data_IF_446186082224
#
_entry.id   IF_446186082224
#
_cell.length_a   1.000
_cell.length_b   1.000
_cell.length_c   1.000
_cell.angle_alpha   90.00
_cell.angle_beta   90.00
_cell.angle_gamma   90.00
#
_symmetry.space_group_name_H-M   'P 1'
#
loop_
_entity.id
_entity.type
_entity.pdbx_description
1 polymer ?
#
# COMPACT_ATOMS: atom_id res chain seq x y z
N UNK A 1 9.78 28.07 -20.12
CA UNK A 1 10.90 27.40 -19.79
C UNK A 1 10.45 27.68 -18.29
N UNK A 2 11.31 26.55 -17.89
CA UNK A 2 11.40 26.57 -16.41
C UNK A 2 12.88 27.94 -15.94
N UNK A 3 13.12 28.42 -15.07
CA UNK A 3 14.11 29.40 -14.90
C UNK A 3 15.22 28.31 -14.55
N UNK A 4 16.19 28.20 -15.45
CA UNK A 4 17.31 27.35 -15.75
C UNK A 4 17.50 25.80 -16.70
N UNK A 5 16.25 25.04 -16.56
CA UNK A 5 16.72 24.07 -17.13
C UNK A 5 15.11 23.90 -18.00
N UNK A 6 15.18 23.31 -19.26
CA UNK A 6 13.74 23.01 -19.40
C UNK A 6 12.97 21.66 -19.05
N UNK A 7 11.83 21.49 -18.97
CA UNK A 7 11.14 21.01 -18.08
C UNK A 7 11.31 19.13 -18.39
N UNK A 8 11.32 19.03 -20.36
CA UNK A 8 11.56 17.53 -21.19
C UNK A 8 12.76 17.30 -20.72
N UNK A 9 14.12 18.12 -20.62
CA UNK A 9 15.40 17.88 -20.18
C UNK A 9 14.85 17.38 -18.50
N UNK A 10 14.52 17.88 -17.66
CA UNK A 10 14.30 17.23 -16.52
C UNK A 10 13.52 16.11 -16.36
N UNK A 11 12.72 15.81 -16.60
CA UNK A 11 11.63 14.57 -17.07
C UNK A 11 12.62 13.51 -16.80
N UNK A 12 13.61 13.72 -18.76
CA UNK A 12 14.43 12.85 -18.70
C UNK A 12 15.58 12.27 -17.82
N UNK A 13 15.89 12.71 -16.99
CA UNK A 13 17.12 12.87 -15.80
C UNK A 13 16.07 12.47 -15.12
N UNK A 14 15.06 12.81 -14.45
CA UNK A 14 14.65 12.02 -13.32
C UNK A 14 14.07 10.43 -14.06
N UNK A 15 13.71 10.36 -15.17
CA UNK A 15 13.92 8.93 -15.35
C UNK A 15 14.74 8.02 -15.69
N UNK A 16 16.27 8.56 -16.16
CA UNK A 16 17.38 7.94 -15.71
C UNK A 16 17.81 7.60 -14.44
N UNK A 17 17.23 8.64 -13.27
CA UNK A 17 18.10 7.92 -11.75
C UNK A 17 16.99 6.84 -11.48
N UNK A 18 17.62 6.34 -10.34
CA UNK A 18 17.35 5.07 -10.62
C UNK A 18 15.89 5.07 -9.02
N UNK A 19 16.77 6.47 -7.90
CA UNK A 19 16.00 6.67 -7.38
C UNK A 19 14.89 7.60 -7.60
N UNK A 20 14.51 8.16 -8.63
CA UNK A 20 13.26 9.01 -8.74
C UNK A 20 12.41 8.68 -9.71
N UNK A 21 12.93 7.28 -10.77
CA UNK A 21 11.97 7.03 -11.71
C UNK A 21 11.11 6.40 -11.63
N UNK A 22 10.16 5.50 -10.57
CA UNK A 22 9.08 5.47 -9.96
C UNK A 22 8.25 6.39 -9.34
N UNK A 23 9.03 7.80 -9.47
CA UNK A 23 7.88 8.52 -9.07
C UNK A 23 7.35 9.18 -10.08
N UNK A 24 6.13 9.41 -9.92
CA UNK A 24 4.65 9.62 -11.01
C UNK A 24 5.09 11.38 -11.54
N UNK A 25 4.75 11.74 -12.48
CA UNK A 25 5.41 12.86 -12.88
C UNK A 25 4.00 13.07 -13.67
N UNK A 26 3.49 14.95 -13.37
CA UNK A 26 2.51 14.69 -14.55
C UNK A 26 3.14 16.14 -14.74
N UNK A 27 3.84 16.51 -16.15
CA UNK A 27 3.58 17.75 -16.56
C UNK A 27 3.14 18.70 -17.12
N UNK A 28 2.74 20.33 -16.33
CA UNK A 28 1.66 21.33 -16.25
C UNK A 28 2.62 22.17 -17.36
N UNK A 29 2.29 22.93 -18.21
CA UNK A 29 2.56 23.53 -19.37
C UNK A 29 2.39 24.95 -19.88
N UNK A 30 2.82 25.75 -20.64
CA UNK A 30 2.25 26.31 -21.52
C UNK A 30 1.77 25.68 -23.09
N UNK A 31 2.63 25.01 -23.10
CA UNK A 31 3.11 24.11 -24.47
C UNK A 31 2.02 23.14 -24.96
N UNK A 32 0.85 24.05 -25.31
CA UNK A 32 -0.39 22.86 -25.86
C UNK A 32 -0.73 22.18 -26.91
N UNK A 33 0.82 22.36 -27.69
CA UNK A 33 0.88 21.54 -28.94
C UNK A 33 0.58 19.96 -28.56
N UNK A 34 0.09 19.22 -29.82
CA UNK A 34 -0.04 18.00 -30.10
C UNK A 34 1.14 17.21 -29.88
N UNK A 35 2.26 17.97 -30.69
CA UNK A 35 3.36 17.31 -31.03
C UNK A 35 4.07 17.29 -29.30
N UNK A 36 4.14 18.74 -28.46
CA UNK A 36 4.70 18.71 -27.16
C UNK A 36 4.17 17.41 -26.50
N UNK A 37 2.54 17.14 -26.36
CA UNK A 37 1.81 16.39 -25.31
C UNK A 37 2.67 14.84 -25.87
N UNK A 38 2.61 14.63 -27.02
CA UNK A 38 2.66 13.45 -27.29
C UNK A 38 4.33 13.36 -27.15
N UNK A 39 5.42 14.00 -26.52
CA UNK A 39 6.50 13.85 -26.58
C UNK A 39 6.97 13.84 -25.26
N UNK A 40 6.24 14.31 -24.49
CA UNK A 40 5.88 14.56 -22.71
C UNK A 40 5.93 13.26 -22.36
N UNK A 41 4.83 12.53 -23.04
CA UNK A 41 4.29 11.07 -22.29
C UNK A 41 5.18 9.78 -22.85
N UNK A 42 5.53 9.93 -24.05
CA UNK A 42 6.38 9.28 -24.80
C UNK A 42 7.78 9.24 -24.13
N UNK A 43 8.35 10.16 -23.21
CA UNK A 43 9.36 10.23 -22.68
C UNK A 43 9.10 10.10 -21.29
N UNK A 44 7.98 9.72 -20.88
CA UNK A 44 7.63 9.19 -19.53
C UNK A 44 6.73 9.88 -18.87
N UNK A 45 6.24 11.07 -19.21
CA UNK A 45 5.24 11.59 -18.16
C UNK A 45 3.64 10.82 -18.16
N UNK A 46 3.52 10.65 -16.77
CA UNK A 46 2.47 10.18 -16.38
C UNK A 46 0.86 10.23 -17.08
N UNK A 47 1.24 12.10 -17.00
CA UNK A 47 0.05 12.27 -17.77
C UNK A 47 1.23 13.94 -17.84
N UNK A 48 -0.08 14.83 -18.92
CA UNK A 48 0.47 16.32 -19.53
C UNK A 48 -0.62 17.14 -19.60
N UNK A 49 -0.86 17.84 -18.96
CA UNK A 49 -1.87 19.24 -19.27
C UNK A 49 -1.64 20.54 -19.11
N UNK A 50 -2.58 21.01 -20.55
CA UNK A 50 -1.89 21.92 -20.96
C UNK A 50 -2.56 23.47 -20.31
N UNK A 51 -2.11 24.71 -20.36
CA UNK A 51 -2.66 25.38 -19.90
C UNK A 51 -3.48 26.39 -20.52
N UNK A 52 -4.57 26.87 -20.14
CA UNK A 52 -5.31 26.77 -18.61
C UNK A 52 -5.79 25.70 -18.59
N UNK A 53 -6.12 25.15 -17.46
CA UNK A 53 -6.59 23.85 -16.77
C UNK A 53 -7.59 24.38 -15.55
N UNK A 54 -8.44 23.47 -15.53
CA UNK A 54 -9.84 23.32 -14.37
C UNK A 54 -9.22 23.09 -13.04
N UNK A 55 -9.34 23.33 -11.57
CA UNK A 55 -9.14 23.15 -10.76
C UNK A 55 -9.51 21.54 -10.14
N UNK A 56 -10.71 21.35 -10.52
CA UNK A 56 -11.28 20.32 -10.48
C UNK A 56 -10.59 19.30 -11.46
N UNK A 57 -10.44 19.27 -12.83
CA UNK A 57 -9.73 18.58 -14.02
C UNK A 57 -8.35 18.13 -13.20
N UNK A 58 -7.66 18.65 -12.77
CA UNK A 58 -6.56 18.78 -12.30
C UNK A 58 -6.22 17.69 -11.25
N UNK A 59 -7.07 17.80 -10.26
CA UNK A 59 -7.04 16.96 -8.70
C UNK A 59 -8.03 15.67 -9.35
N UNK A 60 -8.18 15.16 -10.23
CA UNK A 60 -9.48 14.10 -11.22
C UNK A 60 -7.88 13.39 -11.42
N UNK A 61 -7.20 14.32 -12.36
CA UNK A 61 -5.56 13.63 -12.96
C UNK A 61 -4.69 13.12 -11.69
N UNK A 62 -4.39 13.90 -10.78
CA UNK A 62 -3.73 13.49 -9.90
C UNK A 62 -3.63 12.32 -9.10
N UNK A 63 -5.07 12.41 -8.58
CA UNK A 63 -6.36 11.15 -8.42
C UNK A 63 -5.68 9.84 -9.23
N UNK A 64 -6.22 10.19 -10.85
CA UNK A 64 -6.23 9.30 -11.41
C UNK A 64 -4.23 8.71 -11.70
N UNK A 65 -3.09 9.27 -11.55
CA UNK A 65 -2.27 9.06 -11.53
C UNK A 65 -1.80 8.36 -10.60
N UNK A 66 -2.19 8.64 -8.92
CA UNK A 66 -1.83 8.01 -7.66
C UNK A 66 -2.12 6.81 -7.85
N UNK A 67 -3.83 6.68 -7.99
CA UNK A 67 -4.40 5.34 -8.14
C UNK A 67 -3.52 4.02 -8.85
N UNK A 68 -2.70 4.68 -9.86
CA UNK A 68 -1.86 3.48 -10.91
C UNK A 68 -0.50 3.15 -10.02
N UNK A 69 -0.05 4.10 -9.17
CA UNK A 69 1.14 3.78 -8.51
C UNK A 69 0.89 3.33 -6.98
N UNK A 70 -0.43 2.87 -6.72
CA UNK A 70 -0.82 2.51 -5.33
C UNK A 70 -0.68 1.11 -6.05
N UNK A 71 -1.25 0.54 -6.91
CA UNK A 71 -1.62 -0.82 -7.61
C UNK A 71 -0.56 -1.45 -8.37
N UNK A 72 0.48 -0.46 -8.13
CA UNK A 72 2.37 -1.30 -8.39
C UNK A 72 3.13 -1.58 -7.47
N UNK A 73 2.27 -1.83 -5.83
CA UNK A 73 2.81 -1.96 -4.85
C UNK A 73 1.78 -2.76 -3.73
N UNK A 74 1.06 -3.22 -4.43
CA UNK A 74 0.00 -4.24 -4.06
C UNK A 74 1.17 -5.18 -3.74
N UNK A 75 1.99 -5.88 -3.05
CA UNK A 75 2.21 -7.21 -3.23
C UNK A 75 1.31 -8.41 -3.44
N UNK A 76 0.59 -8.84 -4.03
CA UNK A 76 -0.32 -10.21 -4.24
C UNK A 76 0.37 -10.89 -2.75
N UNK A 77 1.32 -11.04 -2.50
CA UNK A 77 1.66 -11.84 -1.94
C UNK A 77 2.97 -11.34 -0.53
N UNK A 78 2.35 -11.26 0.80
CA UNK A 78 3.02 -10.67 2.17
C UNK A 78 3.22 -12.50 3.33
N UNK A 79 4.65 -12.02 2.99
CA UNK A 79 5.70 -13.52 3.50
C UNK A 79 6.15 -13.15 4.58
N UNK A 80 6.16 -13.86 5.83
CA UNK A 80 6.77 -13.54 7.05
C UNK A 80 7.10 -14.53 7.91
N UNK A 81 8.32 -14.92 8.04
CA UNK A 81 8.77 -16.25 8.45
C UNK A 81 8.00 -17.31 7.53
N UNK A 82 7.31 -18.64 8.57
CA UNK A 82 6.61 -19.72 7.38
C UNK A 82 5.52 -19.31 7.02
N UNK A 83 4.68 -18.13 7.11
CA UNK A 83 3.44 -18.01 6.60
C UNK A 83 3.55 -16.89 5.48
N UNK A 84 2.69 -17.41 4.44
CA UNK A 84 2.45 -16.51 3.15
C UNK A 84 1.04 -16.61 3.45
N UNK A 85 0.95 -14.92 2.97
CA UNK A 85 -0.65 -14.34 2.14
C UNK A 85 -0.71 -14.09 1.25
N UNK A 86 -1.80 -14.64 0.40
CA UNK A 86 -1.97 -13.88 -0.88
C UNK A 86 -2.97 -13.91 -1.25
N UNK A 87 -3.23 -12.54 -1.62
CA UNK A 87 -4.61 -11.17 -1.10
C UNK A 87 -5.81 -11.72 -2.65
N UNK A 88 -4.56 -12.26 -3.69
CA UNK A 88 -5.83 -12.37 -5.51
C UNK A 88 -6.01 -13.36 -5.11
N UNK A 89 -5.34 -14.45 -4.46
CA UNK A 89 -6.03 -16.03 -4.11
C UNK A 89 -6.51 -15.93 -3.38
N UNK A 90 -6.90 -15.13 -1.80
CA UNK A 90 -7.58 -15.15 -0.62
C UNK A 90 -7.12 -16.45 0.21
N UNK A 91 -5.88 -16.77 -0.13
CA UNK A 91 -5.26 -17.78 0.72
C UNK A 91 -4.40 -17.61 1.58
N UNK A 92 -3.97 -18.60 2.67
CA UNK A 92 -2.71 -18.38 3.56
C UNK A 92 -2.20 -19.76 3.68
N UNK A 93 -0.94 -19.76 3.84
CA UNK A 93 -0.13 -21.09 4.35
C UNK A 93 0.54 -20.69 5.25
N UNK A 94 0.98 -22.21 6.10
CA UNK A 94 2.04 -22.17 6.81
C UNK A 94 3.07 -22.96 6.38
N UNK A 95 4.35 -23.29 6.28
CA UNK A 95 5.06 -23.84 6.25
C UNK A 95 4.73 -24.75 4.80
N UNK A 96 3.96 -23.86 3.49
CA UNK A 96 3.39 -24.58 2.37
C UNK A 96 2.46 -24.99 2.83
N UNK A 97 1.61 -24.84 4.01
CA UNK A 97 0.50 -25.92 3.68
C UNK A 97 -0.44 -25.03 4.37
N UNK A 98 -1.39 -25.15 3.67
CA UNK A 98 -3.20 -24.30 3.90
C UNK A 98 -3.31 -24.75 5.18
N UNK A 99 -4.16 -22.79 5.50
CA UNK A 99 -4.96 -23.04 6.68
C UNK A 99 -6.20 -22.10 6.19
N UNK A 100 -7.20 -22.82 6.64
CA UNK A 100 -8.51 -22.31 6.74
C UNK A 100 -8.77 -21.28 7.77
N UNK A 101 -8.55 -19.59 7.33
CA UNK A 101 -9.05 -18.63 7.85
C UNK A 101 -10.58 -17.98 7.42
N UNK A 102 -11.19 -17.61 8.52
CA UNK A 102 -12.58 -16.64 8.37
C UNK A 102 -11.67 -15.29 8.19
N UNK A 103 -13.05 -14.90 6.86
CA UNK A 103 -12.60 -13.41 6.15
C UNK A 103 -12.21 -12.49 7.61
N UNK A 104 -12.73 -12.53 8.49
CA UNK A 104 -11.96 -11.35 9.44
C UNK A 104 -10.41 -11.63 10.00
N UNK A 105 -10.44 -12.98 10.34
CA UNK A 105 -9.01 -13.53 10.12
C UNK A 105 -7.93 -13.12 9.16
N UNK A 106 -8.74 -13.53 7.91
CA UNK A 106 -7.81 -13.16 6.99
C UNK A 106 -7.65 -11.46 6.77
N UNK A 107 -8.73 -10.79 6.71
CA UNK A 107 -8.48 -9.39 6.59
C UNK A 107 -7.36 -8.75 8.30
N UNK A 108 -7.56 -9.31 8.99
CA UNK A 108 -6.55 -8.93 10.43
C UNK A 108 -5.46 -9.48 9.94
N UNK A 109 -5.22 -10.49 9.67
CA UNK A 109 -3.29 -11.29 9.27
C UNK A 109 -3.31 -10.12 8.11
N UNK A 110 -3.54 -9.89 7.10
CA UNK A 110 -3.62 -9.33 5.76
C UNK A 110 -3.09 -7.54 6.69
N UNK A 111 -3.83 -6.83 7.56
CA UNK A 111 -3.15 -5.66 7.86
C UNK A 111 -2.33 -5.75 9.07
N UNK A 112 -1.75 -6.54 9.48
CA UNK A 112 -1.24 -6.91 10.22
C UNK A 112 0.67 -7.14 9.38
N UNK A 113 0.36 -7.96 8.54
CA UNK A 113 1.61 -8.08 7.58
C UNK A 113 1.84 -6.80 6.33
N UNK A 114 0.78 -5.82 6.16
CA UNK A 114 0.67 -5.08 5.43
C UNK A 114 1.28 -3.81 5.87
N UNK A 115 1.55 -3.64 7.30
CA UNK A 115 1.76 -3.05 8.60
C UNK A 115 3.00 -3.53 9.19
N UNK A 116 3.67 -4.46 8.92
CA UNK A 116 5.03 -5.01 9.57
C UNK A 116 6.19 -4.00 10.24
N UNK A 117 6.18 -4.23 11.17
CA UNK A 117 6.99 -3.17 11.93
C UNK A 117 6.55 -2.10 13.25
N UNK A 118 4.98 -2.10 12.58
CA UNK A 118 4.08 -1.19 13.67
C UNK A 118 3.20 -1.64 14.01
N UNK A 119 2.61 -0.86 15.31
CA UNK A 119 1.96 -1.24 16.39
C UNK A 119 0.88 -0.70 16.06
N UNK A 120 -0.59 -1.88 15.56
CA UNK A 120 -1.68 -1.32 14.91
C UNK A 120 -2.76 -1.31 16.97
N UNK A 121 -3.38 -0.47 16.78
CA UNK A 121 -4.26 0.10 17.95
C UNK A 121 -5.36 -1.27 18.01
N UNK A 122 -5.97 -1.21 18.85
CA UNK A 122 -7.29 -2.15 18.60
C UNK A 122 -8.23 -0.99 18.35
N UNK A 123 -8.25 -0.24 18.52
CA UNK A 123 -9.29 0.96 17.94
C UNK A 123 -9.10 1.18 16.91
N UNK A 124 -8.05 1.11 16.19
CA UNK A 124 -7.56 0.83 14.37
C UNK A 124 -7.87 -0.10 13.56
N UNK A 125 -7.61 -1.77 14.22
CA UNK A 125 -7.75 -2.94 14.08
C UNK A 125 -8.74 -2.98 14.00
N UNK A 126 -9.75 -2.78 14.90
CA UNK A 126 -11.72 -2.63 14.64
C UNK A 126 -12.29 -1.63 13.52
N UNK A 127 -12.15 -0.83 13.49
CA UNK A 127 -12.31 0.06 12.88
C UNK A 127 -12.13 -0.10 11.21
N UNK A 128 -11.01 -0.42 11.11
CA UNK A 128 -10.09 -1.34 9.78
C UNK A 128 -11.19 -2.22 9.35
N UNK A 129 -11.26 -3.22 10.24
CA UNK A 129 -11.73 -4.73 9.59
C UNK A 129 -13.48 -4.62 9.77
N UNK A 130 -13.75 -3.67 10.63
CA UNK A 130 -15.56 -3.69 10.86
C UNK A 130 -16.34 -2.47 10.16
N UNK A 131 -15.31 -1.52 10.14
CA UNK A 131 -16.01 -0.48 9.77
C UNK A 131 -16.22 0.79 10.85
N UNK A 132 -16.18 2.16 10.98
CA UNK A 132 -16.73 2.82 11.83
C UNK A 132 -17.80 3.04 12.71
N UNK A 133 -18.93 2.28 11.83
CA UNK A 133 -20.36 2.04 12.39
C UNK A 133 -20.59 0.83 12.94
N UNK A 134 -19.65 -0.12 13.10
CA UNK A 134 -19.77 -1.05 14.28
C UNK A 134 -19.73 -0.84 15.82
N UNK A 135 -20.85 -0.94 16.61
CA UNK A 135 -20.89 -0.80 17.83
C UNK A 135 -20.37 -1.72 18.69
N UNK A 136 -19.13 -2.49 18.27
CA UNK A 136 -18.65 -3.68 19.31
C UNK A 136 -17.52 -3.21 20.06
N UNK A 137 -16.67 -3.92 20.98
CA UNK A 137 -16.11 -3.17 21.70
C UNK A 137 -14.67 -3.98 21.32
N UNK A 138 -13.29 -3.68 21.66
CA UNK A 138 -12.08 -3.91 21.48
C UNK A 138 -12.00 -5.66 21.34
N UNK A 139 -12.67 -5.99 22.81
CA UNK A 139 -12.60 -7.31 23.04
C UNK A 139 -12.37 -8.26 21.59
N UNK A 140 -13.46 -8.13 20.59
CA UNK A 140 -13.74 -8.55 19.12
C UNK A 140 -12.69 -8.17 18.90
N UNK A 141 -11.50 -7.98 19.01
CA UNK A 141 -9.87 -7.88 18.11
C UNK A 141 -9.62 -8.97 18.86
N UNK A 142 -9.25 -8.84 20.31
CA UNK A 142 -8.64 -9.60 20.99
C UNK A 142 -9.12 -11.55 21.08
N UNK A 143 -10.28 -11.57 20.72
CA UNK A 143 -10.29 -13.09 20.39
C UNK A 143 -10.32 -13.41 18.89
N UNK A 144 -10.41 -12.20 18.18
CA UNK A 144 -10.18 -12.69 16.53
C UNK A 144 -8.51 -12.85 16.67
N UNK A 145 -7.76 -12.10 17.43
CA UNK A 145 -6.34 -12.37 17.58
C UNK A 145 -5.83 -13.90 18.03
N UNK A 146 -6.70 -14.40 19.14
CA UNK A 146 -6.66 -15.45 19.72
C UNK A 146 -6.80 -16.54 19.17
N UNK A 147 -7.70 -16.32 18.13
CA UNK A 147 -8.04 -17.41 16.96
C UNK A 147 -7.01 -17.86 16.17
N UNK A 148 -6.51 -16.15 15.39
CA UNK A 148 -5.94 -16.23 14.40
C UNK A 148 -4.38 -16.81 14.78
N UNK A 149 -4.17 -16.83 16.40
CA UNK A 149 -2.69 -17.08 16.40
C UNK A 149 -2.78 -18.55 16.68
N UNK A 150 -3.76 -19.36 17.04
CA UNK A 150 -3.92 -20.64 17.16
C UNK A 150 -4.05 -21.21 15.68
N UNK A 151 -4.93 -20.89 14.66
CA UNK A 151 -4.98 -20.89 13.07
C UNK A 151 -3.59 -21.39 12.78
N UNK A 152 -2.85 -20.14 12.69
CA UNK A 152 -1.33 -20.17 12.24
C UNK A 152 -0.06 -20.88 12.92
N UNK A 153 -0.52 -21.81 14.33
CA UNK A 153 0.02 -22.82 14.86
C UNK A 153 1.34 -22.26 15.65
N UNK A 154 2.32 -23.02 14.96
CA UNK A 154 3.89 -22.45 15.43
C UNK A 154 4.33 -21.40 15.10
N UNK A 155 3.83 -20.79 14.15
CA UNK A 155 4.03 -18.91 14.02
C UNK A 155 2.82 -17.93 14.68
N UNK A 156 1.71 -18.50 15.68
CA UNK A 156 1.07 -17.66 16.49
C UNK A 156 1.85 -16.31 17.05
N UNK A 157 3.51 -16.54 17.13
CA UNK A 157 4.00 -15.63 17.95
C UNK A 157 4.58 -14.53 17.29
N UNK A 158 4.58 -14.74 15.57
CA UNK A 158 4.71 -13.17 14.82
C UNK A 158 3.92 -12.41 15.19
N UNK A 159 2.23 -12.76 15.86
CA UNK A 159 1.70 -11.69 16.20
C UNK A 159 2.35 -11.12 17.56
N UNK A 160 2.35 -10.40 17.86
CA UNK A 160 3.13 -9.76 19.18
C UNK A 160 2.35 -8.90 19.92
N UNK A 161 1.68 -9.02 21.17
CA UNK A 161 0.75 -8.14 21.85
C UNK A 161 2.09 -6.73 22.63
N UNK A 162 1.33 -5.83 22.11
CA UNK A 162 2.25 -4.43 22.64
C UNK A 162 1.03 -3.93 23.52
N UNK A 163 1.06 -4.36 25.24
CA UNK A 163 0.62 -4.31 26.25
C UNK A 163 0.03 -2.87 26.40
N UNK A 164 -1.24 -2.88 26.51
CA UNK A 164 -2.25 -1.53 26.33
C UNK A 164 -2.07 -1.07 25.08
N UNK A 165 -1.55 -1.11 24.30
CA UNK A 165 -1.63 -0.15 23.25
C UNK A 165 -2.16 -1.27 21.26
N UNK A 166 -1.92 -2.86 21.40
CA UNK A 166 -2.56 -3.52 20.49
C UNK A 166 -1.30 -4.27 19.97
N UNK A 167 -1.13 -4.68 18.46
CA UNK A 167 -1.02 -5.60 18.08
C UNK A 167 -0.03 -5.29 17.13
N UNK A 168 1.36 -6.39 16.73
CA UNK A 168 2.07 -6.12 15.68
C UNK A 168 2.68 -7.28 15.31
N UNK A 169 3.05 -7.23 13.68
CA UNK A 169 4.48 -8.46 13.34
C UNK A 169 5.31 -7.97 13.33
N UNK A 170 6.26 -8.74 13.57
CA UNK A 170 7.37 -7.98 13.21
C UNK A 170 8.19 -6.88 14.59
N UNK A 171 8.94 -7.65 15.11
CA UNK A 171 9.62 -7.57 16.36
C UNK A 171 10.76 -8.71 16.57
N UNK A 172 12.17 -7.43 17.27
CA UNK A 172 13.40 -8.49 16.92
C UNK A 172 13.27 -10.05 18.06
N UNK A 173 13.79 -10.49 17.06
CA UNK A 173 14.46 -11.98 17.34
C UNK A 173 15.98 -11.75 16.66
N UNK A 174 16.83 -11.44 16.93
CA UNK A 174 18.58 -11.49 16.32
C UNK A 174 18.18 -13.29 16.98
N UNK A 175 19.10 -13.43 16.44
CA UNK A 175 19.85 -15.06 16.49
C UNK A 175 20.57 -14.98 15.71
#
# INVERSE_FOLDING_TARGET
MLPGEDGIELLKKLRSDISTKMIPIIMVTAKGSEYDKVIGLDLGADDYIAKPFGMMELISRIRAVLRRTENAHETDEYRYKNVLLNTRTHTVTVHDSPVDLTLKEFEMLHLLMENMGSVLTRNRLLETIWGYDFDGETRTVDVHIRTLRHKIQDNGDIIETVRGVGYKIGGNNQS
#
